data_IF_423815490465
#
_entry.id   IF_423815490465
#
_cell.length_a   1.000
_cell.length_b   1.000
_cell.length_c   1.000
_cell.angle_alpha   90.00
_cell.angle_beta   90.00
_cell.angle_gamma   90.00
#
_symmetry.space_group_name_H-M   'P 1'
#
loop_
_entity.id
_entity.type
_entity.pdbx_description
1 polymer ?
#
# COMPACT_ATOMS: atom_id res chain seq x y z
N UNK A 1 -16.21 -30.49 -30.29
CA UNK A 1 -15.57 -29.71 -30.30
C UNK A 1 -16.25 -28.67 -29.38
N UNK A 2 -16.33 -28.47 -28.05
CA UNK A 2 -17.65 -27.65 -27.45
C UNK A 2 -16.26 -26.84 -26.78
N UNK A 3 -16.73 -25.45 -27.19
CA UNK A 3 -16.10 -24.44 -26.10
C UNK A 3 -17.18 -24.06 -25.01
N UNK A 4 -15.94 -24.06 -23.87
CA UNK A 4 -16.26 -23.63 -22.55
C UNK A 4 -16.16 -22.08 -22.48
N UNK A 5 -17.20 -21.50 -22.37
CA UNK A 5 -17.96 -20.03 -21.83
C UNK A 5 -17.23 -19.46 -20.29
N UNK A 6 -16.08 -19.49 -20.28
CA UNK A 6 -16.08 -19.04 -19.18
C UNK A 6 -16.60 -17.81 -18.68
N UNK A 7 -18.04 -17.88 -18.02
CA UNK A 7 -18.93 -16.89 -17.70
C UNK A 7 -18.07 -15.94 -16.11
N UNK A 8 -17.49 -15.24 -16.73
CA UNK A 8 -17.00 -14.50 -15.60
C UNK A 8 -18.26 -13.94 -14.39
N UNK A 9 -18.22 -14.38 -12.58
CA UNK A 9 -19.16 -13.88 -12.64
C UNK A 9 -19.32 -12.11 -11.73
N UNK A 10 -20.93 -11.51 -12.77
CA UNK A 10 -20.81 -10.43 -12.63
C UNK A 10 -20.79 -9.78 -10.87
N UNK A 11 -20.35 -8.31 -11.02
CA UNK A 11 -19.93 -8.12 -9.53
C UNK A 11 -21.83 -7.89 -9.18
N UNK A 12 -21.99 -8.15 -8.22
CA UNK A 12 -23.22 -7.64 -7.52
C UNK A 12 -23.64 -6.29 -7.33
N UNK A 13 -24.76 -5.69 -8.11
CA UNK A 13 -24.84 -4.36 -8.37
C UNK A 13 -25.42 -3.57 -6.58
N UNK A 14 -24.47 -2.65 -7.52
CA UNK A 14 -24.93 -0.78 -6.79
C UNK A 14 -25.70 -1.08 -5.61
N UNK A 15 -26.11 -1.27 -4.57
CA UNK A 15 -26.32 -0.16 -3.50
C UNK A 15 -26.67 1.56 -3.65
N UNK A 16 -27.23 1.80 -4.71
CA UNK A 16 -28.13 2.97 -4.68
C UNK A 16 -27.75 3.92 -3.30
N UNK A 17 -26.35 4.26 -3.29
CA UNK A 17 -26.14 4.85 -1.74
C UNK A 17 -26.55 6.46 -2.60
N UNK A 18 -27.95 6.77 -1.85
CA UNK A 18 -28.71 8.38 -1.67
C UNK A 18 -27.30 9.25 -1.27
N UNK A 19 -27.05 10.07 -2.15
CA UNK A 19 -25.99 11.00 -1.51
C UNK A 19 -26.61 11.68 0.08
N UNK A 20 -25.47 11.67 1.06
CA UNK A 20 -25.71 12.19 2.57
C UNK A 20 -25.40 13.69 2.48
N UNK A 21 -26.44 13.93 2.71
CA UNK A 21 -25.68 16.10 3.49
C UNK A 21 -24.45 15.61 4.16
N UNK A 22 -23.68 17.08 3.96
CA UNK A 22 -22.54 17.48 4.36
C UNK A 22 -22.25 17.70 5.74
N UNK A 23 -23.66 17.37 6.48
CA UNK A 23 -23.19 17.83 7.93
C UNK A 23 -22.56 16.17 8.56
N UNK A 24 -21.33 16.89 9.08
CA UNK A 24 -20.30 16.07 10.60
C UNK A 24 -20.41 14.87 10.34
N UNK A 25 -19.62 14.07 9.55
CA UNK A 25 -19.39 12.37 8.91
C UNK A 25 -19.01 12.12 10.78
N UNK A 26 -18.98 11.61 11.39
CA UNK A 26 -18.15 11.35 12.92
C UNK A 26 -17.43 10.20 12.14
N UNK A 27 -16.28 10.01 13.36
CA UNK A 27 -14.91 8.71 12.75
C UNK A 27 -15.82 7.52 13.02
N UNK A 28 -17.05 7.52 13.91
CA UNK A 28 -17.46 6.02 13.84
C UNK A 28 -18.68 5.89 12.61
N UNK A 29 -19.06 7.11 11.79
CA UNK A 29 -19.49 6.71 10.56
C UNK A 29 -18.81 6.36 9.14
N UNK A 30 -17.44 6.74 9.30
CA UNK A 30 -16.06 6.48 8.73
C UNK A 30 -15.36 4.77 8.91
N UNK A 31 -15.38 4.21 10.30
CA UNK A 31 -15.47 2.81 10.58
C UNK A 31 -16.39 2.11 10.41
N UNK A 32 -18.03 2.54 10.57
CA UNK A 32 -19.04 1.81 10.13
C UNK A 32 -18.74 1.58 9.10
N UNK A 33 -18.80 2.46 7.76
CA UNK A 33 -18.69 2.03 6.82
C UNK A 33 -17.39 0.80 6.13
N UNK A 34 -16.36 1.36 6.54
CA UNK A 34 -15.38 0.06 6.51
C UNK A 34 -15.54 -1.06 6.68
N UNK A 35 -16.04 -1.25 8.31
CA UNK A 35 -16.43 -2.05 8.81
C UNK A 35 -17.52 -3.24 8.26
N UNK A 36 -18.53 -2.11 8.14
CA UNK A 36 -19.73 -3.06 7.07
C UNK A 36 -19.91 -3.36 6.09
N UNK A 37 -19.21 -2.56 5.30
CA UNK A 37 -19.11 -2.65 3.86
C UNK A 37 -17.71 -3.04 3.23
N UNK A 38 -17.21 -2.39 3.38
CA UNK A 38 -15.49 -2.67 2.48
C UNK A 38 -14.78 -3.97 3.61
N UNK A 39 -14.87 -4.23 4.66
CA UNK A 39 -14.31 -5.13 5.25
C UNK A 39 -14.76 -6.16 4.54
N UNK A 40 -16.21 -6.38 4.76
CA UNK A 40 -17.24 -7.91 4.62
C UNK A 40 -16.81 -8.25 3.41
N UNK A 41 -17.26 -7.19 2.54
CA UNK A 41 -16.93 -7.30 0.82
C UNK A 41 -15.80 -7.40 0.41
N UNK A 42 -14.84 -7.07 0.95
CA UNK A 42 -12.89 -7.58 0.47
C UNK A 42 -12.68 -8.53 0.68
N UNK A 43 -13.37 -9.40 2.28
CA UNK A 43 -12.85 -10.68 2.84
C UNK A 43 -13.45 -11.57 1.88
N UNK A 44 -15.03 -11.43 1.45
CA UNK A 44 -15.70 -12.26 0.65
C UNK A 44 -15.22 -12.67 -0.82
N UNK A 45 -14.63 -11.48 -1.62
CA UNK A 45 -14.07 -11.76 -2.59
C UNK A 45 -12.99 -11.97 -2.47
N UNK A 46 -11.89 -11.63 -1.94
CA UNK A 46 -10.38 -12.73 -1.34
C UNK A 46 -10.72 -14.08 -0.89
N UNK A 47 -11.34 -14.27 -0.26
CA UNK A 47 -11.87 -16.14 -0.05
C UNK A 47 -12.25 -16.94 -1.23
N UNK A 48 -12.50 -15.88 -2.23
CA UNK A 48 -13.42 -16.63 -3.66
C UNK A 48 -11.89 -16.76 -4.70
N UNK A 49 -11.15 -16.27 -4.56
CA UNK A 49 -9.98 -16.01 -5.37
C UNK A 49 -8.53 -17.12 -4.85
N UNK A 50 -8.10 -18.23 -5.33
CA UNK A 50 -7.25 -18.56 -4.75
C UNK A 50 -5.56 -18.10 -4.85
N UNK A 51 -4.70 -17.67 -4.24
CA UNK A 51 -3.84 -16.94 -3.92
C UNK A 51 -2.67 -18.12 -4.78
N UNK A 52 -2.26 -17.57 -6.17
CA UNK A 52 -1.57 -18.05 -7.00
C UNK A 52 -0.58 -17.20 -7.21
N UNK A 53 0.61 -16.60 -5.84
CA UNK A 53 1.55 -16.72 -6.74
C UNK A 53 2.16 -17.09 -7.96
N UNK A 54 2.54 -16.29 -8.86
CA UNK A 54 3.05 -16.74 -9.94
C UNK A 54 4.63 -16.52 -9.81
N UNK A 55 5.70 -17.32 -8.89
CA UNK A 55 7.18 -17.32 -7.97
C UNK A 55 7.79 -16.98 -9.11
N UNK A 56 7.55 -17.99 -10.72
CA UNK A 56 8.10 -17.80 -11.32
C UNK A 56 8.73 -16.74 -12.54
N UNK A 57 7.26 -16.02 -12.48
CA UNK A 57 7.41 -14.52 -12.98
C UNK A 57 7.61 -13.39 -12.04
N UNK A 58 7.41 -13.53 -10.52
CA UNK A 58 8.27 -12.46 -10.12
C UNK A 58 9.38 -12.57 -9.82
N UNK A 59 10.40 -13.98 -9.97
CA UNK A 59 11.35 -14.02 -10.18
C UNK A 59 12.54 -13.38 -11.54
N UNK A 60 11.68 -13.85 -12.87
CA UNK A 60 11.87 -12.88 -13.72
C UNK A 60 11.48 -11.15 -14.13
N UNK A 61 10.84 -11.09 -13.16
CA UNK A 61 10.35 -9.50 -12.80
C UNK A 61 11.74 -8.93 -11.96
N UNK A 62 12.04 -9.54 -11.44
CA UNK A 62 12.97 -9.10 -10.17
C UNK A 62 14.21 -9.03 -11.15
N UNK A 63 14.73 -10.09 -12.23
CA UNK A 63 15.43 -9.92 -12.65
C UNK A 63 15.74 -8.58 -13.95
N UNK A 64 14.87 -8.82 -14.48
CA UNK A 64 14.62 -7.49 -15.44
C UNK A 64 14.93 -6.43 -15.06
N UNK A 65 14.35 -5.98 -13.63
CA UNK A 65 14.18 -4.55 -12.84
C UNK A 65 15.73 -3.92 -13.09
N UNK A 66 16.24 -5.11 -12.62
CA UNK A 66 18.08 -4.63 -12.16
C UNK A 66 18.90 -5.16 -13.41
N UNK A 67 18.24 -5.22 -14.45
CA UNK A 67 18.85 -5.57 -15.90
C UNK A 67 18.98 -4.40 -16.63
N UNK A 68 20.13 -4.16 -17.66
CA UNK A 68 20.72 -2.86 -18.38
C UNK A 68 19.41 -2.22 -18.76
N UNK A 69 18.98 -2.75 -19.27
CA UNK A 69 17.47 -1.88 -20.58
C UNK A 69 16.58 -1.77 -19.27
N UNK A 70 16.41 -2.83 -18.19
CA UNK A 70 14.90 -3.01 -18.19
C UNK A 70 13.87 -3.44 -19.29
N UNK A 71 14.13 -3.85 -20.25
CA UNK A 71 13.40 -4.33 -21.03
C UNK A 71 12.34 -5.60 -20.63
N UNK A 72 10.83 -5.31 -21.49
CA UNK A 72 10.07 -6.50 -20.64
C UNK A 72 9.46 -6.42 -19.47
N UNK A 73 9.93 -5.33 -18.60
CA UNK A 73 9.10 -5.06 -17.63
C UNK A 73 8.18 -4.82 -17.60
N UNK A 74 7.93 -3.84 -18.38
CA UNK A 74 6.40 -3.70 -18.88
C UNK A 74 5.34 -4.59 -19.46
N UNK A 75 5.90 -5.27 -20.16
CA UNK A 75 5.18 -6.79 -20.79
C UNK A 75 4.72 -7.64 -19.62
N UNK A 76 5.84 -8.02 -18.66
CA UNK A 76 5.63 -8.74 -17.92
C UNK A 76 4.09 -8.39 -16.69
N UNK A 77 4.25 -6.84 -16.34
CA UNK A 77 2.90 -6.45 -16.06
C UNK A 77 1.86 -6.32 -16.49
N UNK A 78 2.04 -5.73 -17.51
CA UNK A 78 0.76 -6.00 -18.65
C UNK A 78 -0.46 -7.06 -18.60
N UNK A 79 0.57 -8.34 -19.15
CA UNK A 79 0.40 -9.61 -19.42
C UNK A 79 -0.25 -10.08 -18.13
N UNK A 80 0.39 -9.81 -16.93
CA UNK A 80 -0.39 -10.28 -15.35
C UNK A 80 -1.68 -9.33 -15.05
N UNK A 81 -1.56 -8.02 -15.59
CA UNK A 81 -3.26 -7.41 -15.36
C UNK A 81 -4.15 -7.60 -16.47
N UNK A 82 -3.54 -7.94 -17.81
CA UNK A 82 -4.90 -8.45 -18.66
C UNK A 82 -5.10 -9.94 -18.02
N UNK A 83 -4.50 -10.50 -17.84
CA UNK A 83 -5.02 -12.05 -17.59
C UNK A 83 -5.93 -12.53 -15.90
N UNK A 84 -5.23 -10.60 -15.26
CA UNK A 84 -6.01 -11.34 -13.50
C UNK A 84 -7.22 -9.90 -14.01
N UNK A 85 -7.39 -8.65 -14.96
CA UNK A 85 -8.15 -7.27 -14.26
C UNK A 85 -8.33 -6.80 -13.49
N UNK A 86 -7.24 -7.28 -12.36
CA UNK A 86 -7.09 -6.63 -10.87
C UNK A 86 -5.82 -5.92 -10.73
N UNK A 87 -5.74 -4.83 -10.22
CA UNK A 87 -4.17 -3.95 -10.03
C UNK A 87 -4.08 -4.73 -8.62
N UNK A 88 -5.00 -5.07 -7.98
CA UNK A 88 -4.63 -5.23 -6.52
C UNK A 88 -3.51 -7.35 -6.83
N UNK A 89 -4.63 -7.94 -7.70
CA UNK A 89 -3.50 -8.83 -8.03
C UNK A 89 -1.81 -8.64 -8.33
N UNK A 90 -2.27 -7.77 -9.57
CA UNK A 90 -0.69 -7.39 -9.83
C UNK A 90 0.49 -7.35 -8.92
N UNK A 91 -0.34 -6.42 -7.70
CA UNK A 91 0.83 -6.13 -6.57
C UNK A 91 1.08 -7.05 -5.95
N UNK A 92 -0.31 -8.16 -5.36
CA UNK A 92 -0.21 -9.08 -4.47
C UNK A 92 0.38 -10.45 -5.00
N UNK A 93 0.33 -10.98 -6.42
CA UNK A 93 0.71 -11.99 -6.95
C UNK A 93 2.34 -11.83 -7.69
N UNK A 94 2.42 -10.42 -8.04
CA UNK A 94 3.40 -10.41 -9.12
C UNK A 94 4.83 -9.28 -8.30
N UNK A 95 4.28 -8.21 -8.04
CA UNK A 95 5.00 -6.52 -7.41
C UNK A 95 5.88 -6.97 -5.98
N UNK A 96 4.77 -7.33 -4.83
CA UNK A 96 5.18 -7.82 -3.79
C UNK A 96 6.36 -8.37 -3.69
N UNK A 97 6.33 -10.02 -4.39
CA UNK A 97 7.14 -11.03 -4.72
C UNK A 97 8.46 -10.82 -5.18
N UNK A 98 8.17 -10.15 -6.43
CA UNK A 98 9.46 -9.58 -7.17
C UNK A 98 10.31 -8.30 -5.97
N UNK A 99 9.42 -7.29 -5.54
CA UNK A 99 10.28 -6.51 -4.61
C UNK A 99 10.82 -7.44 -3.77
N UNK A 100 10.67 -8.47 -2.62
CA UNK A 100 11.21 -9.34 -1.72
C UNK A 100 12.38 -10.17 -2.58
N UNK A 101 12.28 -10.56 -3.82
CA UNK A 101 13.28 -10.97 -4.30
C UNK A 101 14.54 -9.90 -4.92
N UNK A 102 13.90 -8.91 -5.21
CA UNK A 102 15.03 -7.52 -5.35
C UNK A 102 15.56 -7.75 -3.78
N UNK A 103 15.09 -7.14 -2.32
CA UNK A 103 15.92 -7.36 -1.53
C UNK A 103 16.49 -8.85 -0.94
N UNK A 104 16.41 -9.83 -1.27
CA UNK A 104 16.97 -10.82 -1.38
C UNK A 104 18.36 -10.82 -1.91
N UNK A 105 18.28 -10.78 -3.48
CA UNK A 105 19.49 -10.54 -3.94
C UNK A 105 20.61 -9.50 -4.27
N UNK A 106 20.04 -8.29 -3.48
CA UNK A 106 20.75 -7.53 -2.87
C UNK A 106 21.14 -7.74 -0.91
N UNK A 107 20.41 -8.46 -0.30
CA UNK A 107 21.45 -9.13 0.85
C UNK A 107 22.02 -10.25 0.74
N UNK A 108 22.07 -10.50 -0.56
CA UNK A 108 23.23 -12.01 -0.87
C UNK A 108 24.26 -11.24 -1.97
N UNK A 109 24.02 -9.81 -1.84
CA UNK A 109 25.50 -9.39 -3.30
C UNK A 109 25.25 -9.28 -4.41
N UNK A 110 23.92 -9.91 -4.58
CA UNK A 110 23.98 -10.06 -6.42
C UNK A 110 23.70 -9.21 -7.02
N UNK A 111 23.01 -7.86 -6.52
CA UNK A 111 22.94 -6.76 -7.05
C UNK A 111 23.57 -5.31 -6.25
N UNK A 112 23.79 -4.39 -7.02
CA UNK A 112 24.00 -3.06 -5.45
C UNK A 112 22.82 -2.45 -5.44
N UNK A 113 23.15 -1.61 -4.49
CA UNK A 113 21.87 -0.79 -3.86
C UNK A 113 21.46 -0.31 -5.13
N UNK A 114 22.28 0.75 -5.91
CA UNK A 114 22.03 1.29 -7.04
C UNK A 114 20.86 0.81 -7.65
N UNK A 115 21.74 -0.54 -8.63
CA UNK A 115 20.81 -1.06 -8.62
C UNK A 115 19.27 -1.47 -8.75
N UNK A 116 19.40 -2.11 -7.29
CA UNK A 116 17.51 -1.70 -6.56
C UNK A 116 17.10 -0.55 -6.40
N UNK A 117 17.82 0.37 -6.45
CA UNK A 117 16.76 1.76 -6.57
C UNK A 117 16.63 1.81 -8.25
N UNK A 118 17.38 1.46 -9.00
CA UNK A 118 17.49 1.97 -10.60
C UNK A 118 15.74 1.07 -10.88
N UNK A 119 15.29 -0.17 -10.33
CA UNK A 119 15.31 -1.65 -10.81
C UNK A 119 13.55 -0.95 -10.28
N UNK A 120 13.23 -0.36 -8.63
CA UNK A 120 12.58 0.40 -7.97
C UNK A 120 12.09 1.42 -9.18
N UNK A 121 12.66 2.52 -9.46
CA UNK A 121 12.42 3.56 -10.09
C UNK A 121 11.52 3.31 -11.40
N UNK A 122 12.12 2.23 -12.11
CA UNK A 122 11.52 1.62 -12.97
C UNK A 122 10.09 1.02 -12.75
N UNK A 123 10.04 0.38 -11.99
CA UNK A 123 8.77 -0.30 -11.13
C UNK A 123 7.83 0.31 -11.25
N UNK A 124 7.88 1.71 -10.36
CA UNK A 124 7.09 2.90 -10.33
C UNK A 124 6.47 3.21 -11.27
N UNK A 125 7.65 3.68 -12.59
CA UNK A 125 7.56 4.40 -13.52
C UNK A 125 6.33 3.57 -14.30
N UNK A 126 6.22 1.92 -14.45
CA UNK A 126 5.84 1.28 -15.29
C UNK A 126 4.48 0.81 -14.50
N UNK A 127 4.25 1.15 -13.37
CA UNK A 127 2.79 1.18 -12.65
C UNK A 127 1.65 1.89 -12.60
N UNK A 128 2.88 3.02 -12.79
CA UNK A 128 1.86 4.56 -12.97
C UNK A 128 1.73 4.55 -14.65
N UNK A 129 2.24 4.31 -15.57
CA UNK A 129 1.58 4.15 -17.25
C UNK A 129 0.57 2.67 -17.37
N UNK A 130 0.08 1.82 -16.32
CA UNK A 130 -0.63 0.71 -16.56
C UNK A 130 -2.33 1.46 -15.90
N UNK A 131 -1.87 2.49 -14.88
CA UNK A 131 -2.59 2.77 -14.12
C UNK A 131 -3.72 4.02 -14.69
N UNK A 132 -3.34 4.77 -15.33
CA UNK A 132 -3.40 5.66 -16.57
C UNK A 132 -4.92 4.90 -17.82
N UNK A 133 -4.75 3.86 -17.99
CA UNK A 133 -5.85 3.04 -18.15
C UNK A 133 -6.93 2.80 -17.68
N UNK A 134 -7.10 2.78 -15.80
CA UNK A 134 -8.01 2.48 -15.38
C UNK A 134 -8.71 3.19 -14.58
N UNK A 135 -9.93 3.06 -14.64
CA UNK A 135 -11.15 4.09 -13.45
C UNK A 135 -10.55 4.19 -12.14
N UNK A 136 -10.44 5.28 -11.61
CA UNK A 136 -9.98 5.79 -10.22
C UNK A 136 -11.77 5.16 -9.41
N UNK A 137 -11.43 4.77 -8.21
CA UNK A 137 -12.21 4.20 -7.62
C UNK A 137 -12.94 5.59 -7.28
N UNK A 138 -14.33 6.25 -7.41
CA UNK A 138 -15.29 6.63 -6.89
C UNK A 138 -15.67 7.17 -5.23
N UNK A 139 -14.99 6.62 -4.66
CA UNK A 139 -14.92 6.15 -3.35
C UNK A 139 -14.80 6.74 -2.21
N UNK A 140 -13.85 6.91 -2.41
CA UNK A 140 -13.21 8.25 -1.26
C UNK A 140 -12.25 9.18 -1.68
N UNK A 141 -12.99 10.32 -2.53
CA UNK A 141 -13.06 11.52 -3.35
C UNK A 141 -12.67 12.56 -2.27
N UNK A 142 -11.85 13.29 -1.79
CA UNK A 142 -11.14 14.46 -1.15
C UNK A 142 -10.74 13.85 0.39
N UNK A 143 -10.30 12.51 0.58
CA UNK A 143 -9.66 11.88 1.71
C UNK A 143 -8.12 11.79 1.59
N UNK A 144 -7.89 12.94 2.46
CA UNK A 144 -6.53 13.09 2.44
C UNK A 144 -5.35 12.01 3.19
N UNK A 145 -4.47 11.25 2.40
CA UNK A 145 -3.52 10.79 3.32
C UNK A 145 -1.73 10.84 3.39
N UNK A 146 -1.52 10.79 4.50
CA UNK A 146 0.10 11.37 4.40
C UNK A 146 0.57 10.17 4.75
N UNK A 147 1.35 9.82 3.64
CA UNK A 147 2.56 8.45 3.50
C UNK A 147 4.10 8.69 3.61
N UNK A 148 4.82 8.00 4.58
CA UNK A 148 5.71 8.52 4.81
C UNK A 148 6.53 7.40 5.28
N UNK A 149 7.84 6.96 4.80
CA UNK A 149 8.82 5.91 6.16
C UNK A 149 8.99 6.12 7.23
N UNK A 150 9.61 5.90 8.34
CA UNK A 150 9.96 5.83 9.61
C UNK A 150 10.99 7.08 9.44
N UNK A 151 10.99 8.38 10.09
CA UNK A 151 11.91 9.40 9.73
C UNK A 151 13.43 8.83 9.95
N UNK A 152 14.04 9.38 9.01
CA UNK A 152 15.33 9.19 8.94
C UNK A 152 15.46 7.57 8.02
N UNK A 153 14.68 7.04 7.67
CA UNK A 153 14.50 5.64 7.16
C UNK A 153 15.05 5.86 5.62
N UNK A 154 16.16 5.59 4.88
CA UNK A 154 16.67 5.40 3.47
C UNK A 154 15.91 4.47 2.21
N UNK A 155 14.99 3.68 3.15
CA UNK A 155 14.04 2.60 1.71
C UNK A 155 12.75 3.03 1.64
N UNK A 156 12.42 3.85 0.82
CA UNK A 156 11.17 4.76 0.47
C UNK A 156 10.63 3.66 -0.17
N UNK A 157 10.94 2.44 -0.53
CA UNK A 157 9.57 2.01 -1.72
C UNK A 157 8.27 1.50 -1.03
N UNK A 158 8.25 1.09 -0.04
CA UNK A 158 7.47 0.58 0.86
C UNK A 158 6.43 1.98 1.19
N UNK A 159 6.59 3.04 1.61
CA UNK A 159 5.83 4.15 1.09
C UNK A 159 5.18 4.41 -0.12
N UNK A 160 6.11 4.22 -1.34
CA UNK A 160 6.13 4.35 -2.47
C UNK A 160 4.27 3.79 -3.03
N UNK A 161 4.80 2.57 -2.45
CA UNK A 161 3.54 0.91 -3.23
C UNK A 161 2.51 1.63 -2.05
N UNK A 162 2.51 2.00 -0.92
CA UNK A 162 1.61 2.64 -0.17
C UNK A 162 0.60 3.58 -0.94
N UNK A 163 1.44 4.20 -1.03
CA UNK A 163 1.01 5.58 -1.81
C UNK A 163 0.17 5.66 -3.13
N UNK A 164 0.87 4.51 -3.79
CA UNK A 164 0.40 4.16 -4.86
C UNK A 164 -1.27 3.08 -5.09
N UNK A 165 -1.19 2.34 -4.19
CA UNK A 165 -2.44 1.68 -2.96
C UNK A 165 -3.59 2.72 -2.69
N UNK A 166 -3.27 3.36 -1.93
CA UNK A 166 -4.31 4.48 -1.77
C UNK A 166 -4.60 5.62 -2.60
N UNK A 167 -3.80 5.64 -3.75
CA UNK A 167 -3.53 6.76 -4.95
C UNK A 167 -5.06 5.57 -5.58
N UNK A 168 -4.64 4.41 -5.79
CA UNK A 168 -6.25 3.34 -6.41
C UNK A 168 -7.70 3.34 -5.87
N UNK A 169 -7.38 3.12 -4.14
CA UNK A 169 -8.46 3.09 -3.63
C UNK A 169 -9.04 3.86 -3.34
N UNK A 170 -8.81 5.79 -4.46
CA UNK A 170 -9.44 7.01 -4.42
C UNK A 170 -9.14 8.31 -2.97
N UNK A 171 -8.16 7.56 -2.90
CA UNK A 171 -7.78 8.87 -1.96
C UNK A 171 -6.42 9.68 -2.25
N UNK A 172 -6.30 10.98 -1.69
CA UNK A 172 -5.47 11.80 -2.16
C UNK A 172 -4.25 11.78 -1.08
N UNK A 173 -3.45 10.60 -1.80
CA UNK A 173 -1.84 10.50 -1.18
C UNK A 173 -0.90 11.70 -1.65
N UNK A 174 -0.29 12.16 0.00
CA UNK A 174 1.10 13.09 -0.04
C UNK A 174 2.20 11.88 0.13
N UNK A 175 2.95 11.71 -0.53
CA UNK A 175 3.90 11.41 0.04
C UNK A 175 5.52 11.95 0.49
N UNK A 176 6.03 12.13 1.32
CA UNK A 176 6.94 12.48 2.13
C UNK A 176 7.91 11.59 3.02
N UNK A 177 9.01 12.23 2.86
CA UNK A 177 10.54 11.60 3.36
C UNK A 177 11.07 12.17 4.06
N UNK A 178 10.51 12.40 5.55
CA UNK A 178 11.10 13.38 6.65
C UNK A 178 12.59 12.50 7.39
N UNK A 179 13.33 13.35 7.56
CA UNK A 179 14.77 12.81 7.95
C UNK A 179 14.57 12.89 9.49
N UNK A 180 13.63 13.62 10.08
CA UNK A 180 13.93 13.73 11.52
C UNK A 180 11.86 13.95 12.01
N UNK A 181 12.03 13.74 13.32
CA UNK A 181 10.30 13.26 14.04
C UNK A 181 10.11 14.75 13.84
N UNK A 182 10.62 15.76 14.04
CA UNK A 182 10.28 17.51 14.20
C UNK A 182 9.72 17.57 12.60
N UNK A 183 10.91 17.29 11.26
CA UNK A 183 10.16 17.23 9.67
C UNK A 183 8.72 16.35 9.93
N UNK A 184 8.14 15.35 10.52
CA UNK A 184 7.27 14.90 9.96
C UNK A 184 6.22 15.41 11.33
N UNK A 185 6.43 15.81 12.26
CA UNK A 185 5.44 16.42 13.05
C UNK A 185 5.49 18.10 12.25
N UNK A 186 6.42 18.67 11.12
CA UNK A 186 5.28 19.73 10.58
C UNK A 186 4.87 19.83 9.40
N UNK A 187 5.29 18.53 8.57
CA UNK A 187 4.05 17.91 7.74
C UNK A 187 2.84 17.63 8.35
N UNK A 188 2.48 17.05 9.51
CA UNK A 188 1.23 16.76 10.28
C UNK A 188 0.57 18.20 10.18
N UNK A 189 1.12 18.91 11.05
CA UNK A 189 0.77 19.95 11.57
C UNK A 189 0.28 21.35 10.71
N UNK A 190 0.74 20.61 9.20
CA UNK A 190 0.97 21.54 7.96
C UNK A 190 -0.94 21.66 7.40
N UNK A 191 -1.39 20.51 7.02
CA UNK A 191 -2.63 20.25 6.64
C UNK A 191 -3.43 19.34 7.50
N UNK A 192 -4.75 18.93 6.98
CA UNK A 192 -5.62 18.53 7.90
C UNK A 192 -5.66 17.13 7.01
N UNK A 193 -5.05 15.62 7.87
CA UNK A 193 -4.96 14.79 6.85
C UNK A 193 -6.27 13.74 7.49
N UNK A 194 -6.86 12.74 6.99
CA UNK A 194 -7.84 11.61 7.46
C UNK A 194 -6.36 10.47 7.86
N UNK A 195 -5.50 9.93 6.90
CA UNK A 195 -5.09 8.96 7.56
C UNK A 195 -3.47 9.24 7.71
N UNK A 196 -2.77 9.11 8.43
CA UNK A 196 -0.59 8.67 8.51
C UNK A 196 -0.46 7.35 8.37
N UNK A 197 -0.27 7.19 6.98
CA UNK A 197 0.48 5.64 6.70
C UNK A 197 2.15 5.63 7.50
N UNK A 198 2.13 5.21 7.99
CA UNK A 198 4.16 5.16 8.37
C UNK A 198 4.36 3.83 7.61
N UNK A 199 5.67 3.54 6.80
CA UNK A 199 5.87 2.63 6.46
C UNK A 199 7.39 2.05 6.79
N UNK A 200 7.67 1.12 7.63
CA UNK A 200 8.57 -0.08 8.12
C UNK A 200 9.51 -0.35 7.28
N UNK A 201 10.79 -0.66 6.44
CA UNK A 201 11.23 -1.58 6.04
C UNK A 201 12.01 -2.70 6.56
N UNK A 202 11.71 -3.59 6.44
CA UNK A 202 12.65 -4.76 7.13
C UNK A 202 13.93 -4.30 7.22
N UNK A 203 15.00 -3.97 6.47
CA UNK A 203 15.67 -3.44 6.10
C UNK A 203 16.34 -2.46 7.13
N UNK A 204 15.78 -1.72 7.77
CA UNK A 204 15.76 -0.67 8.91
C UNK A 204 16.41 -1.22 9.96
N UNK A 205 17.35 -2.12 10.00
CA UNK A 205 18.24 -2.50 11.65
C UNK A 205 18.85 -1.60 12.36
N UNK A 206 18.01 -0.86 12.80
CA UNK A 206 18.19 0.08 14.03
C UNK A 206 17.83 -0.31 15.24
N UNK A 207 18.36 -0.63 16.57
CA UNK A 207 17.78 -1.08 17.19
C UNK A 207 16.68 0.23 18.18
N UNK A 208 16.15 -0.81 18.88
CA UNK A 208 14.64 -0.17 19.14
C UNK A 208 13.50 0.91 17.91
N UNK A 209 13.35 -0.15 16.80
CA UNK A 209 12.78 0.96 15.80
C UNK A 209 11.57 0.81 16.12
N UNK A 210 10.59 0.20 16.66
CA UNK A 210 9.72 0.21 16.82
C UNK A 210 8.90 1.06 17.95
N UNK A 211 9.81 1.57 18.74
CA UNK A 211 9.60 2.55 20.49
C UNK A 211 10.07 3.34 19.91
N UNK A 212 10.64 3.29 18.83
CA UNK A 212 11.00 5.17 17.64
C UNK A 212 9.74 5.38 17.04
N UNK A 213 9.23 4.26 16.41
CA UNK A 213 8.29 4.35 15.44
C UNK A 213 7.03 4.59 16.55
N UNK A 214 6.50 4.43 17.38
CA UNK A 214 5.64 4.81 18.59
C UNK A 214 5.74 5.91 18.89
N UNK A 215 6.84 6.49 19.47
CA UNK A 215 7.42 8.00 19.95
C UNK A 215 6.93 8.45 18.78
N UNK A 216 7.09 8.39 17.08
CA UNK A 216 6.93 9.56 16.18
C UNK A 216 5.38 9.42 15.55
N UNK A 217 4.57 8.44 16.15
CA UNK A 217 2.99 8.18 16.29
C UNK A 217 2.44 9.57 17.13
N UNK A 218 3.29 8.68 18.33
CA UNK A 218 2.20 9.59 19.73
C UNK A 218 2.79 11.28 18.97
N UNK A 219 3.86 11.78 19.17
CA UNK A 219 4.02 13.29 18.79
C UNK A 219 3.34 13.11 17.16
N UNK A 220 2.88 12.84 16.53
CA UNK A 220 2.36 13.02 15.11
C UNK A 220 0.48 13.29 15.39
N UNK A 221 -0.13 12.64 15.89
CA UNK A 221 -1.10 12.67 16.85
C UNK A 221 -1.15 13.71 17.52
N UNK A 222 -0.05 14.32 18.53
CA UNK A 222 -0.20 15.60 19.31
C UNK A 222 -0.36 16.92 18.44
N UNK A 223 0.34 16.80 17.75
CA UNK A 223 0.44 17.94 16.59
C UNK A 223 -0.76 17.94 15.54
N UNK A 224 -1.48 17.10 15.40
CA UNK A 224 -2.21 16.65 13.97
C UNK A 224 -3.95 18.05 14.54
N UNK A 225 -3.76 18.68 12.62
CA UNK A 225 -4.91 19.00 13.08
C UNK A 225 -6.29 18.44 12.78
N UNK A 226 -5.92 17.24 12.69
CA UNK A 226 -7.58 16.01 13.00
C UNK A 226 -7.68 15.29 14.26
N UNK A 227 -8.04 15.43 15.02
CA UNK A 227 -8.01 14.65 16.39
C UNK A 227 -7.99 13.53 16.43
N UNK A 228 -9.03 13.14 14.95
CA UNK A 228 -9.43 12.13 14.96
C UNK A 228 -8.16 11.10 13.52
N UNK A 229 -7.36 11.89 13.85
CA UNK A 229 -5.62 10.82 13.26
C UNK A 229 -6.15 9.34 12.89
N UNK A 230 -6.53 8.81 11.82
CA UNK A 230 -5.98 7.14 11.81
C UNK A 230 -4.77 7.31 11.37
N UNK A 231 -4.14 6.14 12.31
CA UNK A 231 -2.51 5.89 11.88
C UNK A 231 -3.02 4.51 11.36
N UNK A 232 -2.25 4.04 10.51
CA UNK A 232 -2.07 2.88 10.04
C UNK A 232 -0.13 3.11 9.43
N UNK A 233 0.28 1.59 10.25
CA UNK A 233 1.39 1.12 9.60
C UNK A 233 2.38 -0.06 8.73
N UNK A 234 2.78 0.09 7.76
CA UNK A 234 3.18 -1.13 6.74
C UNK A 234 4.58 -1.40 6.99
N UNK A 235 4.59 -2.56 6.32
CA UNK A 235 6.15 -3.62 6.33
C UNK A 235 5.86 -4.66 6.96
N UNK A 236 7.02 -5.43 6.66
CA UNK A 236 7.32 -6.85 7.23
C UNK A 236 6.72 -7.02 8.63
N UNK A 237 7.60 -6.46 9.54
CA UNK A 237 7.11 -6.53 10.60
C UNK A 237 5.81 -6.76 11.61
N UNK A 238 4.83 -5.73 10.61
CA UNK A 238 3.48 -5.92 10.99
C UNK A 238 2.94 -6.90 10.28
N UNK A 239 3.57 -7.66 9.35
CA UNK A 239 2.85 -8.69 8.69
C UNK A 239 2.91 -10.23 10.08
N UNK A 240 4.66 -10.35 10.10
CA UNK A 240 4.96 -11.46 10.97
C UNK A 240 4.48 -11.24 12.33
N UNK A 241 3.84 -9.81 12.93
CA UNK A 241 3.64 -10.09 14.22
C UNK A 241 2.25 -9.04 14.19
N UNK A 242 0.79 -9.42 14.19
CA UNK A 242 0.06 -8.39 14.28
C UNK A 242 0.12 -7.67 15.44
N UNK A 243 -0.09 -7.94 16.40
CA UNK A 243 0.55 -7.04 17.68
C UNK A 243 1.14 -6.34 17.80
N UNK A 244 2.24 -6.28 16.81
CA UNK A 244 3.26 -5.22 16.81
C UNK A 244 2.40 -3.63 16.65
N UNK A 245 1.74 -3.72 16.04
CA UNK A 245 0.92 -2.33 14.99
C UNK A 245 0.39 -1.80 16.28
N UNK A 246 -0.47 -2.47 17.30
CA UNK A 246 -1.18 -2.02 19.05
C UNK A 246 0.22 -1.64 19.59
N UNK A 247 0.74 -2.51 20.07
CA UNK A 247 2.42 -1.87 20.46
C UNK A 247 2.99 -0.47 20.29
N UNK A 248 3.02 -0.30 18.74
CA UNK A 248 3.03 1.15 18.33
C UNK A 248 2.21 2.77 18.40
N UNK A 249 1.19 1.97 18.95
CA UNK A 249 -0.04 2.87 18.86
C UNK A 249 -1.43 3.21 17.36
N UNK A 250 -0.80 2.35 16.56
CA UNK A 250 -1.16 2.54 15.08
C UNK A 250 -3.04 1.87 15.59
N UNK A 251 -3.72 2.57 14.65
CA UNK A 251 -4.58 1.69 14.66
C UNK A 251 -5.24 1.11 13.51
N UNK A 252 -4.31 1.05 12.72
CA UNK A 252 -4.33 -0.27 11.47
C UNK A 252 -3.00 -0.46 11.27
N UNK A 253 -2.62 -1.67 10.29
CA UNK A 253 -2.04 -2.31 9.43
C UNK A 253 -2.35 -2.20 7.93
N UNK A 254 -1.14 -2.00 7.37
CA UNK A 254 -1.38 -2.56 5.89
C UNK A 254 -0.32 -3.45 5.53
N UNK A 255 -1.05 -4.35 4.50
CA UNK A 255 -0.59 -5.19 3.75
C UNK A 255 -0.33 -4.62 2.66
N UNK A 256 0.90 -4.15 2.49
CA UNK A 256 1.33 -3.39 1.33
C UNK A 256 0.39 -3.63 0.47
N UNK A 257 -0.57 -2.22 0.40
CA UNK A 257 -1.10 -1.83 -1.30
C UNK A 257 -2.43 -2.10 -1.19
N UNK A 258 -3.19 -3.07 -0.49
CA UNK A 258 -4.31 -3.36 -0.82
C UNK A 258 -5.45 -3.86 -0.02
N UNK A 259 -4.70 -3.69 1.99
CA UNK A 259 -5.70 -3.63 2.74
C UNK A 259 -5.19 -3.04 3.84
N UNK A 260 -6.05 -1.69 4.18
CA UNK A 260 -6.37 -1.28 5.74
C UNK A 260 -6.50 -2.08 6.86
N UNK A 261 -6.00 -2.95 7.65
CA UNK A 261 -6.80 -3.74 8.68
C UNK A 261 -6.39 -3.15 10.20
N UNK A 262 -8.31 -2.79 10.45
CA UNK A 262 -8.08 -1.52 11.47
C UNK A 262 -7.43 -2.75 13.05
N UNK A 263 -7.29 -2.03 14.01
CA UNK A 263 -7.25 -3.04 14.63
C UNK A 263 -8.38 -3.09 15.99
N UNK A 264 -9.13 -3.71 16.14
CA UNK A 264 -9.99 -3.68 17.37
C UNK A 264 -9.52 -3.82 18.66
#
# INVERSE_FOLDING_TARGET
>A
MTLNTYTSPAMPLAVRLGAPSPAARSQSDVMRLIESVLLPGLVAWHQSLPACVDERRAVELARRLVGPTGSGVRELLCDHYAGHGSLHRLFTDLVEPAARRLGDRWAADDCSEADVTIGLCRLLSELRQIDGAGTRVAGHAGRAALVVPLPGEPHMLGAALDAESLWQAGWLPQSEYPETDGALQSLVAARHYDVLCVSLSPAFRRSHRLDRLAQAISRARAVSRNPNLVVVVSGRAFHEDRSAARRVGADGRSRWASRFELLH
#
